data_IF_167915109005
#
_entry.id   IF_167915109005
#
_cell.length_a   1.000
_cell.length_b   1.000
_cell.length_c   1.000
_cell.angle_alpha   90.00
_cell.angle_beta   90.00
_cell.angle_gamma   90.00
#
_symmetry.space_group_name_H-M   'P 1'
#
loop_
_entity.id
_entity.type
_entity.pdbx_description
1 polymer ?
#
# COMPACT_ATOMS: atom_id res chain seq x y z
N UNK A 1 -23.48 13.38 -12.62
CA UNK A 1 -23.25 12.19 -11.37
C UNK A 1 -22.11 12.55 -10.84
N UNK A 2 -22.35 12.42 -9.21
CA UNK A 2 -21.01 12.46 -8.20
C UNK A 2 -20.00 11.59 -8.86
N UNK A 3 -18.72 11.83 -8.87
CA UNK A 3 -18.33 10.33 -9.25
C UNK A 3 -17.80 10.13 -8.03
N UNK A 4 -18.44 8.45 -7.67
CA UNK A 4 -17.84 8.17 -6.49
C UNK A 4 -16.37 7.84 -6.53
N UNK A 5 -15.74 7.93 -5.18
CA UNK A 5 -14.38 7.80 -4.89
C UNK A 5 -14.27 5.73 -4.83
N UNK A 6 -13.29 5.22 -4.94
CA UNK A 6 -13.09 3.61 -5.00
C UNK A 6 -12.33 3.90 -3.74
N UNK A 7 -11.09 4.55 -3.56
CA UNK A 7 -10.53 4.40 -1.88
C UNK A 7 -9.90 5.59 -1.65
N UNK A 8 -9.65 5.59 -0.66
CA UNK A 8 -8.46 7.00 0.17
C UNK A 8 -7.15 6.44 -0.05
N UNK A 9 -6.34 6.96 -0.34
CA UNK A 9 -4.76 6.31 -0.75
C UNK A 9 -4.21 7.11 0.66
N UNK A 10 -3.22 6.39 1.13
CA UNK A 10 -1.99 7.05 2.27
C UNK A 10 -1.25 6.19 2.46
N UNK A 11 0.05 6.52 2.47
CA UNK A 11 1.43 6.16 2.21
C UNK A 11 2.32 6.95 3.74
N UNK A 12 3.46 6.54 4.20
CA UNK A 12 4.50 6.59 4.59
C UNK A 12 4.01 7.33 6.34
N UNK A 13 2.99 6.32 6.86
CA UNK A 13 2.42 6.39 8.11
C UNK A 13 3.35 6.89 9.14
N UNK A 14 4.39 6.24 9.55
CA UNK A 14 5.42 6.26 10.51
C UNK A 14 5.40 6.79 11.48
N UNK A 15 4.33 5.37 12.41
CA UNK A 15 3.99 5.22 13.32
C UNK A 15 5.11 5.43 14.77
N UNK A 16 5.57 5.92 15.36
CA UNK A 16 6.58 5.90 16.63
C UNK A 16 5.93 5.65 17.74
N UNK A 17 7.27 5.90 18.55
CA UNK A 17 6.29 5.84 20.40
C UNK A 17 6.23 7.58 20.40
N UNK A 18 6.24 8.31 20.09
CA UNK A 18 5.73 10.03 20.67
C UNK A 18 4.65 10.71 19.58
N UNK A 19 4.26 10.02 18.28
CA UNK A 19 3.50 10.59 17.53
C UNK A 19 2.21 9.76 17.39
N UNK A 20 1.72 8.26 17.89
CA UNK A 20 0.81 7.75 18.19
C UNK A 20 -1.06 8.04 18.37
N UNK A 21 -1.25 9.53 18.90
CA UNK A 21 -2.43 10.35 18.88
C UNK A 21 -2.46 11.15 17.40
N UNK A 22 -1.29 11.49 17.41
CA UNK A 22 -1.36 11.89 15.58
C UNK A 22 -1.66 11.07 14.69
N UNK A 23 -0.95 10.02 15.19
CA UNK A 23 -1.61 9.09 13.88
C UNK A 23 -2.92 8.35 14.00
N UNK A 24 -3.48 8.42 15.05
CA UNK A 24 -5.02 7.93 15.55
C UNK A 24 -5.43 9.06 14.75
N UNK A 25 -5.58 10.69 14.58
CA UNK A 25 -6.24 11.45 14.51
C UNK A 25 -6.58 11.20 13.43
N UNK A 26 -5.35 11.05 12.06
CA UNK A 26 -5.26 11.22 10.97
C UNK A 26 -6.31 10.17 10.35
N UNK A 27 -5.96 8.58 10.90
CA UNK A 27 -6.71 7.42 10.61
C UNK A 27 -8.51 8.11 10.74
N UNK A 28 -9.19 9.09 12.39
CA UNK A 28 -10.05 9.29 12.19
C UNK A 28 -10.49 10.63 11.09
N UNK A 29 -9.93 11.00 10.50
CA UNK A 29 -10.15 12.07 9.30
C UNK A 29 -10.22 11.27 7.95
N UNK A 30 -9.34 10.26 8.20
CA UNK A 30 -9.60 9.46 6.63
C UNK A 30 -10.79 8.71 6.49
N UNK A 31 -11.28 8.13 7.82
CA UNK A 31 -12.46 7.28 8.12
C UNK A 31 -13.68 8.62 7.62
N UNK A 32 -13.62 9.93 8.27
CA UNK A 32 -14.30 10.63 7.80
C UNK A 32 -14.34 11.00 6.06
N UNK A 33 -13.00 11.35 5.69
CA UNK A 33 -12.98 11.37 4.15
C UNK A 33 -13.57 10.19 3.29
N UNK A 34 -13.75 9.12 3.90
CA UNK A 34 -14.19 8.05 3.47
C UNK A 34 -15.80 8.25 3.21
N UNK A 35 -16.46 8.53 4.31
CA UNK A 35 -17.57 8.94 4.44
C UNK A 35 -18.45 10.27 3.60
N UNK A 36 -17.58 10.92 3.44
CA UNK A 36 -17.65 12.37 2.52
C UNK A 36 -17.68 11.82 0.94
N UNK A 37 -16.81 10.94 0.79
CA UNK A 37 -16.51 10.37 -0.57
C UNK A 37 -17.21 9.20 -0.79
N UNK A 38 -18.08 8.56 -0.25
CA UNK A 38 -18.85 7.47 0.36
C UNK A 38 -18.36 6.41 -0.70
N UNK A 39 -16.93 5.87 0.15
CA UNK A 39 -16.09 4.92 -0.19
C UNK A 39 -15.98 4.15 1.15
N UNK A 40 -15.82 2.93 1.33
CA UNK A 40 -15.08 2.08 2.65
C UNK A 40 -13.98 1.53 2.16
N UNK A 41 -12.90 2.13 1.41
CA UNK A 41 -11.40 1.30 1.46
C UNK A 41 -10.81 2.44 1.57
N UNK A 42 -9.66 2.08 1.90
CA UNK A 42 -8.51 3.18 2.46
C UNK A 42 -6.88 2.05 1.82
N UNK A 43 -6.22 2.55 0.79
CA UNK A 43 -5.28 2.04 0.71
C UNK A 43 -3.89 2.51 0.89
N UNK A 44 -3.03 1.59 1.75
CA UNK A 44 -1.71 2.05 2.37
C UNK A 44 -0.59 1.70 1.91
N UNK A 45 0.18 2.23 1.44
CA UNK A 45 1.12 2.09 0.33
C UNK A 45 2.59 1.78 0.97
N UNK A 46 2.60 1.09 2.51
CA UNK A 46 3.66 0.60 3.39
C UNK A 46 4.22 2.31 3.91
N UNK A 47 5.20 1.69 5.29
CA UNK A 47 5.67 2.40 5.93
C UNK A 47 4.58 2.88 6.82
N UNK A 48 3.97 2.07 7.41
CA UNK A 48 3.07 2.30 9.05
C UNK A 48 4.30 2.71 10.14
N UNK A 49 5.43 1.83 10.33
CA UNK A 49 6.24 2.27 11.92
C UNK A 49 7.33 2.43 11.34
N UNK A 50 8.20 3.82 12.27
CA UNK A 50 9.14 3.93 11.60
C UNK A 50 10.29 3.19 12.01
N UNK A 51 10.28 2.11 12.88
CA UNK A 51 11.85 1.58 13.38
C UNK A 51 11.62 0.22 12.15
N UNK A 52 12.60 -0.29 11.62
CA UNK A 52 12.95 -1.04 11.01
C UNK A 52 13.64 -2.42 11.80
N UNK A 53 13.68 -2.44 13.16
CA UNK A 53 14.42 -3.41 13.68
C UNK A 53 13.96 -3.86 14.67
N UNK A 54 12.86 -3.42 15.60
CA UNK A 54 11.90 -3.89 16.12
C UNK A 54 10.52 -2.59 16.97
N UNK A 55 9.49 -3.24 17.29
CA UNK A 55 8.40 -2.03 17.08
C UNK A 55 8.15 -2.37 18.76
N UNK A 56 8.67 -1.03 19.34
CA UNK A 56 8.05 -0.87 20.71
C UNK A 56 6.15 -1.06 20.68
N UNK A 57 6.12 -2.22 21.82
CA UNK A 57 5.03 -2.22 22.30
C UNK A 57 3.07 -1.40 22.02
N UNK A 58 4.41 -0.05 22.48
CA UNK A 58 3.15 1.07 22.48
C UNK A 58 2.92 1.71 20.90
N UNK A 59 3.69 1.09 19.58
CA UNK A 59 3.62 1.39 18.68
C UNK A 59 2.45 0.15 18.09
N UNK A 60 2.73 -0.84 18.61
CA UNK A 60 1.91 -2.23 18.11
C UNK A 60 0.01 -1.93 18.44
N UNK A 61 0.63 -1.30 19.71
CA UNK A 61 -0.99 -1.67 20.61
C UNK A 61 -1.93 -0.12 19.74
N UNK A 62 -0.86 0.97 19.94
CA UNK A 62 -1.48 2.19 18.88
C UNK A 62 -2.33 1.51 17.32
N UNK A 63 -1.51 1.17 16.48
CA UNK A 63 -1.84 0.77 15.52
C UNK A 63 -2.86 -0.47 15.18
N UNK A 64 -3.06 -1.40 16.85
CA UNK A 64 -3.94 -2.58 16.74
C UNK A 64 -5.47 -1.49 17.24
N UNK A 65 -5.15 -0.27 17.94
CA UNK A 65 -6.42 0.78 17.75
C UNK A 65 -6.99 1.32 16.88
N UNK A 66 -5.65 1.39 15.93
CA UNK A 66 -6.39 2.49 14.79
C UNK A 66 -7.24 1.24 13.51
N UNK A 67 -6.47 -0.02 13.87
CA UNK A 67 -7.46 -1.41 13.18
C UNK A 67 -8.84 -1.42 13.84
N UNK A 68 -9.18 -1.71 15.12
CA UNK A 68 -10.02 -1.20 15.68
C UNK A 68 -11.26 -0.30 15.43
N UNK A 69 -10.37 0.92 14.96
CA UNK A 69 -11.62 1.47 14.76
C UNK A 69 -12.01 1.68 13.49
N UNK A 70 -10.99 1.24 12.40
CA UNK A 70 -11.50 1.05 11.07
C UNK A 70 -12.80 0.03 11.21
N UNK A 71 -12.30 -1.01 11.41
CA UNK A 71 -13.21 -1.65 11.92
C UNK A 71 -14.80 -1.59 12.43
N UNK A 72 -14.56 -0.79 13.37
CA UNK A 72 -16.10 -0.14 13.67
C UNK A 72 -16.67 0.84 12.81
N UNK A 73 -15.53 1.39 11.98
CA UNK A 73 -16.27 2.54 10.88
C UNK A 73 -16.82 1.79 9.96
N UNK A 74 -16.60 0.54 9.72
CA UNK A 74 -16.74 -0.82 8.33
C UNK A 74 -15.80 -0.24 7.30
N UNK A 75 -15.24 0.35 7.45
CA UNK A 75 -13.97 0.66 6.12
C UNK A 75 -12.60 -0.29 6.27
N UNK A 76 -12.56 -1.34 5.61
CA UNK A 76 -11.49 -2.06 4.64
C UNK A 76 -9.87 -1.14 4.34
N UNK A 77 -9.33 -1.53 4.98
CA UNK A 77 -7.99 -1.35 4.67
C UNK A 77 -7.21 -2.42 3.61
N UNK A 78 -6.71 -2.35 2.24
CA UNK A 78 -5.58 -2.99 1.74
C UNK A 78 -4.33 -1.95 2.37
N UNK A 79 -3.39 -2.68 2.85
CA UNK A 79 -2.01 -2.44 2.92
C UNK A 79 -0.45 -3.28 2.27
N UNK A 80 0.08 -2.73 1.43
CA UNK A 80 1.52 -3.48 1.42
C UNK A 80 2.48 -2.91 2.92
N UNK A 81 3.16 -3.92 3.08
CA UNK A 81 4.20 -3.74 3.48
C UNK A 81 5.86 -2.89 2.86
N UNK A 82 6.01 -1.53 3.32
CA UNK A 82 7.04 -0.79 3.24
C UNK A 82 8.68 -1.90 3.78
N UNK A 83 9.72 -0.76 3.83
CA UNK A 83 10.88 -1.14 4.20
C UNK A 83 11.11 -1.19 5.68
N UNK A 84 9.94 -0.34 6.38
CA UNK A 84 10.27 0.12 7.79
C UNK A 84 9.30 -0.91 8.40
N UNK A 85 8.29 -1.73 7.90
CA UNK A 85 7.92 -2.93 7.94
C UNK A 85 8.40 -4.18 8.24
N UNK A 86 9.84 -4.16 8.05
CA UNK A 86 9.71 -5.63 7.75
C UNK A 86 11.25 -5.46 8.47
N UNK A 87 11.64 -6.71 9.00
CA UNK A 87 13.32 -7.06 9.29
C UNK A 87 13.93 -7.55 8.14
N UNK A 88 13.55 -8.65 7.42
CA UNK A 88 14.28 -8.50 6.01
C UNK A 88 13.69 -8.18 4.82
N UNK A 89 14.13 -7.46 4.22
CA UNK A 89 13.79 -6.82 2.88
C UNK A 89 13.08 -8.58 1.62
N UNK A 90 13.36 -9.03 2.15
CA UNK A 90 12.85 -10.26 1.16
C UNK A 90 11.99 -11.48 1.81
N UNK A 91 12.18 -11.41 2.61
CA UNK A 91 10.82 -11.95 3.55
C UNK A 91 9.29 -11.39 2.88
N UNK A 92 8.47 -12.30 2.82
CA UNK A 92 7.09 -11.92 2.40
C UNK A 92 6.36 -11.51 4.01
N UNK A 93 7.11 -11.81 5.32
CA UNK A 93 6.50 -11.52 6.52
C UNK A 93 7.22 -9.88 6.97
N UNK A 94 5.89 -9.93 7.50
CA UNK A 94 6.30 -8.04 7.97
C UNK A 94 5.77 -8.18 9.69
N UNK A 95 5.73 -6.60 10.46
CA UNK A 95 5.18 -6.64 12.03
C UNK A 95 3.83 -6.72 11.50
N UNK A 96 3.15 -6.47 10.67
CA UNK A 96 1.84 -6.37 9.94
C UNK A 96 1.20 -7.58 10.36
N UNK A 97 1.97 -8.68 9.78
CA UNK A 97 1.16 -10.22 9.94
C UNK A 97 0.77 -10.32 11.47
N UNK A 98 1.38 -9.78 12.38
CA UNK A 98 0.94 -10.16 13.88
C UNK A 98 -0.74 -9.41 14.25
N UNK A 99 -1.00 -9.35 13.37
CA UNK A 99 -2.62 -8.37 13.29
C UNK A 99 -3.53 -9.57 12.40
N UNK A 100 -4.81 -9.60 12.91
CA UNK A 100 -5.67 -10.64 12.01
C UNK A 100 -6.89 -10.11 12.03
N UNK A 101 -7.48 -9.39 10.95
CA UNK A 101 -8.90 -8.54 10.70
C UNK A 101 -9.21 -8.66 10.04
N UNK A 102 -10.57 -9.37 9.83
CA UNK A 102 -10.88 -9.45 8.19
C UNK A 102 -10.91 -8.30 7.40
N UNK A 103 -11.73 -7.16 8.20
CA UNK A 103 -11.12 -6.16 7.27
C UNK A 103 -9.86 -5.21 6.53
N UNK A 104 -8.68 -6.04 7.20
CA UNK A 104 -7.39 -5.91 6.58
C UNK A 104 -6.86 -6.81 5.85
N UNK A 105 -6.76 -6.72 4.74
CA UNK A 105 -5.99 -7.27 3.36
C UNK A 105 -4.57 -6.71 3.15
N UNK A 106 -3.69 -7.84 3.81
CA UNK A 106 -2.23 -7.49 3.71
C UNK A 106 -1.75 -8.25 2.56
N UNK A 107 -1.15 -7.64 1.57
CA UNK A 107 -0.57 -7.63 -0.08
C UNK A 107 0.52 -8.02 0.57
N UNK A 108 1.19 -9.00 1.16
CA UNK A 108 2.94 -9.97 1.57
C UNK A 108 3.39 -9.87 0.34
N UNK A 109 3.17 -10.12 -1.07
CA UNK A 109 3.90 -10.30 -2.24
C UNK A 109 3.08 -9.73 -3.72
N UNK A 110 3.64 -9.28 -4.72
CA UNK A 110 3.05 -9.03 -5.76
C UNK A 110 1.78 -9.74 -6.42
N UNK A 111 0.94 -8.46 -6.32
CA UNK A 111 -0.67 -9.32 -6.45
C UNK A 111 -1.45 -8.55 -7.43
N UNK A 112 -2.32 -8.79 -7.76
CA UNK A 112 -3.25 -8.13 -8.63
C UNK A 112 -4.70 -8.40 -8.68
N UNK A 113 -6.09 -7.49 -8.42
CA UNK A 113 -7.50 -7.47 -7.69
C UNK A 113 -8.29 -6.52 -8.70
N UNK A 114 -9.34 -6.73 -8.93
CA UNK A 114 -10.31 -5.86 -8.98
C UNK A 114 -11.10 -5.09 -7.65
N UNK A 115 -11.26 -4.03 -7.91
CA UNK A 115 -11.38 -2.79 -6.87
C UNK A 115 -12.62 -1.98 -7.80
N UNK A 116 -13.89 -2.09 -7.67
CA UNK A 116 -14.75 -0.97 -8.61
C UNK A 116 -14.52 -1.73 -10.02
N UNK A 117 -14.46 -2.32 -10.55
CA UNK A 117 -14.66 -2.74 -11.87
C UNK A 117 -12.66 -2.08 -12.41
N UNK A 118 -11.80 -1.84 -11.49
CA UNK A 118 -10.77 -1.38 -12.09
C UNK A 118 -9.68 -2.26 -11.50
N UNK A 119 -8.63 -2.72 -12.14
CA UNK A 119 -7.53 -2.88 -11.40
C UNK A 119 -6.43 -2.52 -11.01
N UNK A 120 -5.65 -3.17 -9.51
CA UNK A 120 -5.33 -2.71 -8.85
C UNK A 120 -3.98 -3.44 -8.41
N UNK A 121 -2.56 -3.07 -9.28
CA UNK A 121 -1.35 -4.33 -8.78
C UNK A 121 -0.69 -3.62 -7.63
N UNK A 122 -0.44 -4.17 -6.05
CA UNK A 122 0.39 -4.48 -5.32
C UNK A 122 1.56 -5.16 -5.23
N UNK A 123 2.35 -4.20 -4.94
CA UNK A 123 3.62 -4.76 -4.95
C UNK A 123 4.92 -3.82 -3.27
N UNK A 124 5.04 -5.05 -2.74
CA UNK A 124 5.48 -4.52 -1.26
C UNK A 124 7.29 -4.68 -1.76
N UNK A 125 7.04 -3.64 -0.59
CA UNK A 125 8.77 -3.37 -0.39
C UNK A 125 9.86 -4.55 -0.12
N UNK A 126 10.46 -4.60 -1.47
CA UNK A 126 11.56 -6.21 -1.60
C UNK A 126 13.01 -5.26 -2.14
N UNK A 127 14.08 -6.21 -2.13
CA UNK A 127 15.42 -5.91 -3.42
C UNK A 127 14.91 -5.57 -4.33
N UNK A 128 15.39 -4.72 -5.15
CA UNK A 128 15.36 -4.69 -6.51
C UNK A 128 14.84 -6.19 -7.51
N UNK A 129 15.29 -6.54 -7.32
CA UNK A 129 15.82 -8.15 -7.77
C UNK A 129 13.95 -9.08 -7.64
N UNK A 130 14.30 -9.28 -6.40
CA UNK A 130 12.73 -9.77 -6.04
C UNK A 130 11.82 -8.75 -6.50
N UNK A 131 11.92 -7.43 -5.70
CA UNK A 131 10.31 -6.51 -6.65
C UNK A 131 10.16 -6.56 -7.98
N UNK A 132 11.58 -7.11 -8.88
CA UNK A 132 10.84 -7.18 -10.06
C UNK A 132 10.24 -8.77 -10.89
N UNK A 133 10.79 -9.62 -9.88
CA UNK A 133 9.95 -11.01 -9.97
C UNK A 133 8.81 -10.81 -9.31
N UNK A 134 8.13 -9.81 -8.18
CA UNK A 134 6.77 -10.05 -7.53
C UNK A 134 6.27 -9.23 -8.63
N UNK A 135 6.69 -7.97 -9.14
CA UNK A 135 5.90 -7.13 -10.06
C UNK A 135 5.67 -8.05 -11.33
N UNK A 136 6.37 -8.57 -12.00
CA UNK A 136 6.28 -9.38 -13.26
C UNK A 136 4.98 -10.18 -12.80
N UNK A 137 5.55 -11.14 -11.81
CA UNK A 137 4.11 -12.46 -11.17
C UNK A 137 2.64 -10.97 -11.37
N UNK A 138 2.64 -10.34 -10.85
CA UNK A 138 1.22 -9.36 -10.17
C UNK A 138 0.48 -8.76 -11.71
N UNK A 139 1.66 -8.48 -12.37
CA UNK A 139 1.68 -7.43 -14.01
C UNK A 139 0.92 -8.31 -15.03
N UNK A 140 1.68 -9.96 -15.04
CA UNK A 140 0.59 -10.86 -15.76
C UNK A 140 -0.57 -11.19 -15.52
N UNK A 141 -1.00 -11.34 -14.10
CA UNK A 141 -2.07 -11.19 -13.90
C UNK A 141 -3.13 -10.34 -14.37
N UNK A 142 -2.43 -8.80 -14.14
CA UNK A 142 -3.35 -7.88 -14.73
C UNK A 142 -3.43 -7.57 -15.97
N UNK A 143 -2.56 -8.35 -17.16
CA UNK A 143 -2.93 -8.09 -18.85
C UNK A 143 -3.70 -9.63 -18.80
N UNK A 144 -3.76 -10.75 -17.87
CA UNK A 144 -4.80 -12.10 -18.02
C UNK A 144 -6.57 -11.47 -17.42
N UNK A 145 -6.50 -10.47 -16.41
CA UNK A 145 -7.51 -9.77 -15.97
C UNK A 145 -8.49 -8.90 -17.44
N UNK A 146 -7.82 -8.18 -18.21
CA UNK A 146 -8.01 -7.69 -19.15
C UNK A 146 -8.53 -8.58 -20.13
N UNK A 147 -7.50 -9.40 -20.90
CA UNK A 147 -7.94 -10.52 -21.66
C UNK A 147 -9.05 -11.21 -22.00
N UNK A 148 -8.95 -11.79 -20.31
CA UNK A 148 -10.34 -12.68 -20.38
C UNK A 148 -11.64 -11.82 -19.83
N UNK A 149 -11.68 -10.96 -20.01
CA UNK A 149 -12.97 -9.88 -19.70
C UNK A 149 -13.03 -9.84 -18.34
N UNK A 150 -12.65 -9.95 -17.17
CA UNK A 150 -12.67 -9.43 -15.92
C UNK A 150 -13.22 -8.06 -15.95
N UNK A 151 -12.40 -7.43 -16.46
CA UNK A 151 -12.92 -5.84 -16.25
C UNK A 151 -13.32 -5.27 -17.98
N UNK A 152 -13.84 -4.35 -17.67
CA UNK A 152 -13.79 -2.97 -19.18
C UNK A 152 -13.09 -3.21 -19.80
N UNK A 153 -12.83 -2.60 -21.23
CA UNK A 153 -11.62 -2.18 -21.77
C UNK A 153 -11.06 -0.89 -21.41
N UNK A 154 -12.18 0.26 -20.71
CA UNK A 154 -11.58 1.08 -20.83
C UNK A 154 -11.29 1.07 -18.93
N UNK A 155 -11.39 -0.21 -18.06
CA UNK A 155 -10.83 0.09 -16.76
C UNK A 155 -9.61 0.60 -16.68
N UNK A 156 -9.59 1.57 -15.54
CA UNK A 156 -8.27 1.74 -15.23
C UNK A 156 -7.35 0.60 -14.46
N UNK A 157 -5.66 0.83 -14.67
CA UNK A 157 -5.02 -0.05 -14.16
C UNK A 157 -4.13 0.77 -12.76
N UNK A 158 -4.00 0.80 -11.52
CA UNK A 158 -3.39 0.92 -10.40
C UNK A 158 -2.17 0.44 -10.34
N UNK A 159 -0.84 1.25 -9.78
CA UNK A 159 0.18 0.36 -9.20
C UNK A 159 0.20 0.97 -8.06
N UNK A 160 0.22 0.08 -6.61
CA UNK A 160 0.32 0.44 -5.55
C UNK A 160 1.95 -0.11 -5.22
N UNK A 161 2.93 0.44 -4.77
CA UNK A 161 4.31 -0.12 -4.22
C UNK A 161 4.97 0.81 -3.56
N UNK A 162 5.95 0.16 -2.89
CA UNK A 162 7.21 0.33 -2.10
C UNK A 162 8.49 0.58 -2.50
N UNK A 163 8.96 1.36 -3.31
CA UNK A 163 10.25 0.70 -3.78
C UNK A 163 11.16 2.66 -3.65
N UNK A 164 12.67 2.69 -4.24
CA UNK A 164 13.32 3.59 -4.86
C UNK A 164 13.14 3.38 -6.22
N UNK A 165 12.90 3.91 -7.30
CA UNK A 165 13.37 4.14 -8.50
C UNK A 165 14.33 4.60 -9.11
N UNK A 166 15.27 4.40 -10.08
CA UNK A 166 16.37 4.80 -10.93
C UNK A 166 15.85 6.45 -10.97
N UNK A 167 17.08 7.49 -10.61
CA UNK A 167 16.78 9.36 -10.55
C UNK A 167 16.10 9.47 -10.23
N UNK A 168 15.07 8.65 -8.67
CA UNK A 168 14.59 9.67 -8.19
C UNK A 168 15.99 10.27 -6.84
N UNK A 169 15.42 11.54 -6.66
CA UNK A 169 16.56 12.08 -5.42
C UNK A 169 15.28 11.86 -4.15
N UNK A 170 16.63 11.37 -3.36
CA UNK A 170 16.39 11.03 -1.94
C UNK A 170 16.30 12.77 -1.37
N UNK A 171 15.76 12.92 -0.13
CA UNK A 171 15.87 14.30 0.75
C UNK A 171 17.30 15.03 0.70
N UNK A 172 17.96 14.55 0.44
CA UNK A 172 19.56 15.19 0.67
C UNK A 172 20.02 15.43 -0.26
N UNK A 173 19.41 15.18 -1.32
CA UNK A 173 19.54 15.49 -2.78
C UNK A 173 20.45 14.59 -4.04
N UNK A 174 20.83 13.38 -3.18
CA UNK A 174 21.70 12.04 -3.64
C UNK A 174 20.43 11.23 -4.97
N UNK A 175 20.92 11.44 -5.44
CA UNK A 175 20.21 10.41 -6.77
C UNK A 175 20.20 8.28 -6.12
N UNK A 176 18.73 7.93 -6.16
CA UNK A 176 18.54 6.81 -5.93
C UNK A 176 18.90 6.23 -7.29
N UNK A 177 19.84 5.06 -6.77
CA UNK A 177 20.37 3.72 -8.22
C UNK A 177 19.33 3.03 -8.16
N UNK A 178 18.39 2.40 -8.96
CA UNK A 178 18.27 1.26 -8.82
C UNK A 178 17.71 0.44 -10.26
N UNK A 179 17.61 -0.45 -10.18
CA UNK A 179 16.87 -1.64 -11.88
C UNK A 179 15.81 -0.88 -12.21
N UNK A 180 14.84 -0.62 -10.87
CA UNK A 180 13.82 -0.10 -11.27
C UNK A 180 13.29 0.94 -11.84
N UNK A 181 12.70 1.10 -13.39
CA UNK A 181 12.59 2.52 -14.34
C UNK A 181 11.45 2.40 -14.03
N UNK A 182 11.25 4.09 -14.22
CA UNK A 182 9.41 4.39 -14.57
C UNK A 182 9.23 4.18 -15.58
N UNK A 183 9.88 4.29 -16.74
CA UNK A 183 9.31 3.40 -18.31
C UNK A 183 8.61 2.20 -17.98
N UNK A 184 9.15 1.41 -16.63
CA UNK A 184 8.27 0.17 -16.79
C UNK A 184 6.58 0.54 -16.45
N UNK A 185 6.36 1.09 -16.30
CA UNK A 185 4.81 1.91 -15.38
C UNK A 185 4.34 2.29 -16.55
N UNK A 186 4.60 2.52 -17.81
CA UNK A 186 4.03 3.06 -18.69
C UNK A 186 2.49 3.02 -19.16
N UNK A 187 2.21 1.43 -18.51
CA UNK A 187 0.91 0.71 -18.95
C UNK A 187 -0.19 0.84 -17.72
N UNK A 188 0.46 1.92 -16.69
CA UNK A 188 -0.52 2.15 -15.57
C UNK A 188 -1.29 3.36 -15.81
N UNK A 189 -2.59 3.53 -15.30
CA UNK A 189 -2.83 5.08 -15.50
C UNK A 189 -2.91 5.61 -14.24
N UNK A 190 -2.02 5.25 -13.30
CA UNK A 190 -1.52 6.04 -12.12
C UNK A 190 -0.67 4.75 -11.60
N UNK A 191 0.32 5.16 -10.52
CA UNK A 191 1.28 4.65 -9.66
C UNK A 191 1.34 5.75 -8.63
N UNK A 192 0.69 4.75 -7.57
CA UNK A 192 1.32 5.11 -5.99
C UNK A 192 2.52 4.70 -5.53
N UNK A 193 3.62 5.09 -4.96
CA UNK A 193 4.62 5.02 -4.53
C UNK A 193 4.86 5.45 -3.50
N UNK A 194 5.16 4.83 -2.23
CA UNK A 194 5.79 4.81 -0.92
C UNK A 194 7.47 4.44 -0.71
N UNK A 195 7.89 5.58 0.14
CA UNK A 195 9.20 5.66 -0.07
C UNK A 195 9.69 6.96 1.05
#
# INVERSE_FOLDING_TARGET
MKKKALAVLVNDVHLDKSNGDLVKDIFRQLIQVCEDFKTNRIICGGDIFTNRSAQPMICLTDWKDILDMLRKAGVCLDVIPGNHDKTDPDDERSYLDVYSYPEVILHRKGESCIIGGHVFVFVPYFTDEKWLEEFQKADEIRESQFAEGDVEEDACSFLITHSGFDGVKNNDGSEVKSIIKPSMFSEYTKVLIGH
#
